data_IF_066425035533
#
_entry.id   IF_066425035533
#
_cell.length_a   1.000
_cell.length_b   1.000
_cell.length_c   1.000
_cell.angle_alpha   90.00
_cell.angle_beta   90.00
_cell.angle_gamma   90.00
#
_symmetry.space_group_name_H-M   'P 1'
#
loop_
_entity.id
_entity.type
_entity.pdbx_description
1 polymer ?
#
# COMPACT_ATOMS: atom_id res chain seq x y z
N UNK A 1 -6.18 -20.02 20.49
CA UNK A 1 -6.02 -19.03 21.15
C UNK A 1 -5.06 -18.07 20.89
N UNK A 2 -4.87 -16.58 19.92
CA UNK A 2 -4.18 -15.93 19.86
C UNK A 2 -4.01 -14.85 21.24
N UNK A 3 -2.47 -15.18 21.14
CA UNK A 3 -2.54 -13.66 22.08
C UNK A 3 -2.81 -12.41 21.63
N UNK A 4 -3.27 -11.47 22.36
CA UNK A 4 -3.16 -10.41 22.28
C UNK A 4 -1.88 -9.65 22.10
N UNK A 5 -0.74 -10.16 22.54
CA UNK A 5 0.50 -9.49 23.52
C UNK A 5 1.66 -9.48 22.41
N UNK A 6 1.42 -10.24 21.30
CA UNK A 6 2.38 -10.24 19.85
C UNK A 6 2.36 -8.91 18.58
N UNK A 7 3.18 -8.96 17.76
CA UNK A 7 3.21 -7.86 16.97
C UNK A 7 1.98 -7.69 15.57
N UNK A 8 1.47 -9.38 15.65
CA UNK A 8 0.31 -9.57 14.36
C UNK A 8 -0.60 -8.56 14.81
N UNK A 9 -1.34 -8.33 16.10
CA UNK A 9 -2.36 -6.90 15.56
C UNK A 9 -1.75 -6.12 15.65
N UNK A 10 -0.68 -5.42 16.04
CA UNK A 10 -0.26 -4.47 15.08
C UNK A 10 0.08 -3.94 13.72
N UNK A 11 0.54 -5.39 13.38
CA UNK A 11 0.89 -5.63 11.64
C UNK A 11 -0.61 -5.56 11.02
N UNK A 12 -1.51 -6.29 11.50
CA UNK A 12 -2.53 -6.39 11.05
C UNK A 12 -3.49 -4.99 10.75
N UNK A 13 -3.64 -4.48 11.94
CA UNK A 13 -4.17 -2.94 11.95
C UNK A 13 -3.29 -1.86 11.23
N UNK A 14 -2.16 -1.96 10.89
CA UNK A 14 -1.45 -0.88 10.33
C UNK A 14 -1.72 -1.11 8.11
N UNK A 15 -1.95 -2.82 8.15
CA UNK A 15 -2.00 -3.27 6.75
C UNK A 15 -3.57 -2.96 6.29
N UNK A 16 -4.63 -2.68 7.32
CA UNK A 16 -6.02 -2.35 7.31
C UNK A 16 -6.01 -0.70 7.26
N UNK A 17 -4.86 -0.05 7.93
CA UNK A 17 -5.05 1.67 7.36
C UNK A 17 -4.38 1.45 5.93
N UNK A 18 -3.05 1.27 5.78
CA UNK A 18 -3.01 0.98 4.80
C UNK A 18 -3.74 1.19 3.13
N UNK A 19 -4.60 -0.20 3.67
CA UNK A 19 -5.71 -0.32 2.41
C UNK A 19 -7.12 0.81 2.90
N UNK A 20 -7.02 1.43 3.52
CA UNK A 20 -8.12 2.65 3.67
C UNK A 20 -7.15 3.53 3.00
N UNK A 21 -5.72 4.13 2.90
CA UNK A 21 -5.33 5.16 2.32
C UNK A 21 -5.24 4.53 0.89
N UNK A 22 -4.75 3.36 0.70
CA UNK A 22 -5.07 2.98 -1.13
C UNK A 22 -6.56 3.21 -1.41
N UNK A 23 -7.40 2.95 -0.71
CA UNK A 23 -9.11 2.98 -1.33
C UNK A 23 -9.33 4.39 -1.72
N UNK A 24 -8.42 5.48 -1.09
CA UNK A 24 -9.17 6.84 -1.42
C UNK A 24 -8.49 6.98 -2.71
N UNK A 25 -7.34 5.77 -3.92
CA UNK A 25 -7.48 6.36 -4.71
C UNK A 25 -8.94 6.19 -6.30
N UNK A 26 -9.66 5.46 -5.92
CA UNK A 26 -10.71 5.38 -6.49
C UNK A 26 -11.07 6.92 -6.89
N UNK A 27 -11.26 7.94 -5.43
CA UNK A 27 -11.83 9.34 -5.91
C UNK A 27 -11.19 10.49 -5.90
N UNK A 28 -9.88 10.21 -4.78
CA UNK A 28 -9.08 11.09 -5.02
C UNK A 28 -7.40 11.24 -5.15
N UNK A 29 -6.78 10.64 -5.87
CA UNK A 29 -5.22 9.78 -6.22
C UNK A 29 -4.31 10.64 -5.51
N UNK A 30 -4.23 12.14 -5.42
CA UNK A 30 -3.79 13.10 -4.32
C UNK A 30 -3.83 12.67 -2.93
N UNK A 31 -4.67 12.35 -2.57
CA UNK A 31 -4.92 12.33 -1.51
C UNK A 31 -4.74 11.26 -0.55
N UNK A 32 -4.84 9.59 -1.49
CA UNK A 32 -4.55 8.05 -1.46
C UNK A 32 -2.81 8.54 -1.48
N UNK A 33 -1.95 9.18 -2.00
CA UNK A 33 -1.09 9.32 -2.40
C UNK A 33 -0.55 9.75 -1.30
N UNK A 34 -0.54 10.74 -0.60
CA UNK A 34 -0.45 11.45 0.40
C UNK A 34 -0.95 10.90 1.63
N UNK A 35 -1.86 10.05 1.95
CA UNK A 35 -2.36 9.03 3.08
C UNK A 35 -1.37 7.60 3.35
N UNK A 36 -1.07 7.41 2.10
CA UNK A 36 -0.17 6.01 1.95
C UNK A 36 0.62 6.36 2.53
N UNK A 37 1.42 7.51 1.78
CA UNK A 37 3.23 7.76 2.54
C UNK A 37 3.46 7.96 4.11
N UNK A 38 2.57 8.56 4.70
CA UNK A 38 2.83 8.38 5.98
C UNK A 38 3.09 6.66 7.03
N UNK A 39 2.38 5.98 5.78
CA UNK A 39 3.14 4.30 6.60
C UNK A 39 4.65 4.17 6.11
N UNK A 40 5.20 4.84 5.30
CA UNK A 40 7.05 4.38 4.79
C UNK A 40 7.43 5.30 5.76
N UNK A 41 8.15 4.56 6.90
CA UNK A 41 9.40 4.69 7.43
C UNK A 41 10.51 5.76 6.04
N UNK A 42 11.32 6.54 6.33
CA UNK A 42 12.62 7.06 5.92
C UNK A 42 13.45 5.83 5.06
N UNK A 43 13.76 5.98 4.18
CA UNK A 43 14.86 4.64 3.75
C UNK A 43 14.46 3.75 3.19
N UNK A 44 12.78 3.83 2.84
CA UNK A 44 12.00 2.55 1.69
C UNK A 44 12.65 1.85 1.33
N UNK A 45 13.31 0.53 0.99
CA UNK A 45 13.66 -0.35 0.32
C UNK A 45 12.52 -0.84 -0.43
N UNK A 46 12.11 -0.47 -1.96
CA UNK A 46 10.88 -0.96 -2.72
C UNK A 46 11.63 -1.49 -3.52
N UNK A 47 11.00 -3.18 -4.21
CA UNK A 47 11.11 -3.87 -5.18
C UNK A 47 9.54 -3.70 -6.33
N UNK A 48 9.96 -3.73 -7.42
CA UNK A 48 9.00 -3.83 -8.26
C UNK A 48 9.49 -4.26 -9.69
N UNK A 49 9.44 -5.35 -10.54
CA UNK A 49 9.44 -5.95 -11.32
C UNK A 49 11.01 -6.04 -11.73
N UNK A 50 11.64 -6.46 -11.02
CA UNK A 50 13.17 -7.05 -10.55
C UNK A 50 14.14 -5.21 -10.62
N UNK A 51 12.95 -3.97 -10.36
CA UNK A 51 13.79 -3.05 -9.94
C UNK A 51 13.73 -2.84 -8.71
N UNK A 52 15.16 -2.19 -7.85
CA UNK A 52 15.04 -1.87 -6.59
C UNK A 52 15.23 -0.36 -6.22
N UNK A 53 14.40 0.07 -5.53
CA UNK A 53 14.37 2.00 -5.44
C UNK A 53 14.41 2.36 -3.63
N UNK A 54 15.46 2.86 -3.71
CA UNK A 54 15.02 3.14 -2.19
C UNK A 54 14.34 4.76 -2.19
N UNK A 55 13.41 4.99 -1.05
CA UNK A 55 12.89 6.46 -1.21
C UNK A 55 13.13 6.54 0.14
N UNK A 56 13.62 8.34 -0.05
CA UNK A 56 14.63 8.75 1.44
C UNK A 56 13.68 9.63 2.22
N UNK A 57 12.03 10.00 1.90
CA UNK A 57 11.39 10.77 2.50
C UNK A 57 10.14 10.24 1.88
N UNK A 58 9.00 10.73 3.19
CA UNK A 58 7.46 10.59 2.98
C UNK A 58 7.30 11.76 1.87
N UNK A 59 8.07 12.17 1.27
CA UNK A 59 7.66 13.53 0.22
C UNK A 59 7.66 12.73 -1.10
N UNK A 60 9.22 11.95 -1.51
CA UNK A 60 9.44 11.69 -2.34
C UNK A 60 8.51 10.22 -2.18
N UNK A 61 8.23 9.17 -1.20
CA UNK A 61 7.23 8.45 -1.75
C UNK A 61 5.79 8.80 -1.77
N UNK A 62 5.45 9.69 -1.32
CA UNK A 62 3.97 10.50 -1.97
C UNK A 62 4.09 10.90 -3.35
N UNK A 63 5.03 11.19 -3.96
CA UNK A 63 5.04 11.63 -5.40
C UNK A 63 5.10 10.34 -5.90
N UNK A 64 5.99 9.60 -6.08
CA UNK A 64 6.52 7.95 -6.16
C UNK A 64 4.80 7.18 -6.30
N UNK A 65 4.21 7.35 -5.35
CA UNK A 65 2.96 6.53 -5.23
C UNK A 65 1.49 7.49 -6.36
N UNK A 66 1.82 8.60 -5.98
CA UNK A 66 0.88 9.35 -7.24
C UNK A 66 1.40 9.06 -8.62
N UNK A 67 2.51 9.16 -8.72
CA UNK A 67 2.64 8.54 -10.00
C UNK A 67 2.49 7.73 -10.48
N UNK A 68 2.45 6.19 -9.63
CA UNK A 68 1.96 5.39 -10.19
C UNK A 68 0.81 5.30 -10.03
N UNK A 69 -0.43 5.20 -9.29
CA UNK A 69 -2.08 5.81 -9.41
C UNK A 69 -2.34 6.13 -10.73
N UNK A 70 -1.22 7.32 -11.07
CA UNK A 70 -1.47 8.02 -12.43
C UNK A 70 -1.51 7.23 -13.62
N UNK A 71 -0.73 6.21 -13.79
CA UNK A 71 0.03 5.47 -14.47
C UNK A 71 -1.18 4.59 -14.92
N UNK A 72 -1.58 3.86 -13.84
CA UNK A 72 -2.93 2.98 -13.65
C UNK A 72 -4.22 3.58 -14.69
N UNK A 73 -4.56 4.56 -14.06
CA UNK A 73 -5.35 5.25 -14.54
C UNK A 73 -5.54 5.26 -15.75
N UNK A 74 -4.03 6.05 -16.32
CA UNK A 74 -3.37 6.28 -18.01
C UNK A 74 -3.99 5.05 -18.86
N UNK A 75 -3.63 4.07 -17.90
CA UNK A 75 -3.35 2.88 -18.34
C UNK A 75 -4.75 1.96 -18.76
N UNK A 76 -6.24 2.59 -18.31
CA UNK A 76 -6.91 2.29 -18.47
C UNK A 76 -7.97 1.10 -17.33
N UNK A 77 -6.68 0.70 -16.40
CA UNK A 77 -6.67 0.12 -15.49
C UNK A 77 -7.69 0.85 -14.47
N UNK A 78 -7.85 1.89 -13.92
CA UNK A 78 -8.09 2.82 -13.40
C UNK A 78 -7.14 2.72 -11.59
N UNK A 79 -7.87 3.27 -10.37
CA UNK A 79 -6.89 3.54 -9.42
C UNK A 79 -8.28 2.73 -7.94
N UNK A 80 -8.93 2.06 -8.69
CA UNK A 80 -9.80 1.34 -7.12
C UNK A 80 -9.20 0.22 -7.22
N UNK A 81 -8.23 0.13 -5.69
CA UNK A 81 -7.22 -1.07 -5.25
C UNK A 81 -8.11 -1.21 -4.24
N UNK A 82 -8.35 -2.71 -3.99
CA UNK A 82 -9.23 -3.26 -2.86
C UNK A 82 -8.40 -4.27 -2.07
N UNK A 83 -8.11 -4.54 -0.88
CA UNK A 83 -7.35 -5.65 -0.35
C UNK A 83 -8.33 -6.69 0.19
N UNK A 84 -7.66 -7.40 -0.32
CA UNK A 84 -8.75 -8.84 -0.43
C UNK A 84 -8.30 -10.18 -0.06
N UNK A 85 -6.73 -10.26 0.46
CA UNK A 85 -6.53 -10.95 1.42
C UNK A 85 -4.94 -10.42 2.33
N UNK A 86 -4.97 -10.83 3.57
CA UNK A 86 -3.87 -10.22 4.47
C UNK A 86 -3.46 -11.78 5.13
N UNK A 87 -2.50 -11.82 5.34
CA UNK A 87 -1.60 -12.84 6.40
C UNK A 87 -0.30 -12.27 6.64
N UNK A 88 -0.11 -12.44 8.12
CA UNK A 88 1.13 -11.95 8.74
C UNK A 88 2.06 -12.88 8.83
N UNK A 89 3.19 -12.67 9.09
CA UNK A 89 4.09 -13.31 9.65
C UNK A 89 4.99 -12.82 10.76
N UNK A 90 4.80 -13.01 11.54
CA UNK A 90 5.98 -12.95 12.78
C UNK A 90 7.52 -13.32 12.42
N UNK A 91 8.19 -12.47 12.57
CA UNK A 91 9.47 -12.53 13.16
C UNK A 91 10.57 -12.64 13.85
N UNK A 92 9.86 -11.52 14.76
CA UNK A 92 10.62 -11.23 16.16
C UNK A 92 9.42 -10.45 17.03
N UNK A 93 9.83 -10.04 18.38
CA UNK A 93 8.67 -9.08 19.15
C UNK A 93 8.03 -8.27 18.71
N UNK A 94 8.84 -7.52 17.60
CA UNK A 94 8.78 -6.31 17.28
C UNK A 94 8.66 -6.05 15.33
N UNK A 95 8.61 -7.13 14.64
CA UNK A 95 8.93 -7.21 13.63
C UNK A 95 8.21 -8.08 12.78
N UNK A 96 7.49 -7.99 11.94
CA UNK A 96 6.48 -8.78 11.17
C UNK A 96 6.57 -8.81 9.50
N UNK A 97 6.54 -9.95 8.65
CA UNK A 97 6.20 -9.39 7.52
C UNK A 97 4.45 -9.67 7.51
N UNK A 98 4.39 -8.78 6.21
CA UNK A 98 2.94 -8.67 5.72
C UNK A 98 2.52 -9.13 4.94
N UNK A 99 1.95 -10.49 3.78
CA UNK A 99 1.82 -10.70 2.75
C UNK A 99 0.54 -10.19 2.21
N UNK A 100 0.30 -9.92 0.91
CA UNK A 100 -1.00 -8.52 0.68
C UNK A 100 -1.50 -9.00 -0.98
N UNK A 101 -2.81 -9.61 -0.82
CA UNK A 101 -3.11 -9.56 -1.90
C UNK A 101 -4.22 -8.14 -2.52
N UNK A 102 -3.88 -6.96 -3.53
CA UNK A 102 -4.80 -6.54 -3.97
C UNK A 102 -5.46 -6.83 -5.50
N UNK A 103 -6.85 -6.19 -5.28
CA UNK A 103 -7.61 -6.61 -6.73
C UNK A 103 -7.80 -5.01 -7.24
N UNK A 104 -7.41 -4.99 -8.21
CA UNK A 104 -7.11 -3.62 -9.11
C UNK A 104 -8.65 -3.92 -9.75
N UNK A 105 -9.51 -3.49 -10.05
CA UNK A 105 -10.89 -2.84 -10.12
C UNK A 105 -10.98 -1.90 -11.76
N UNK A 106 -10.99 -2.59 -12.62
CA UNK A 106 -10.81 -2.31 -14.03
C UNK A 106 -12.38 -1.33 -14.32
N UNK A 107 -12.53 0.29 -14.42
CA UNK A 107 -13.98 0.49 -14.67
C UNK A 107 -14.04 0.05 -16.25
N UNK A 108 -15.86 -0.90 -16.18
CA UNK A 108 -16.02 -1.66 -17.53
C UNK A 108 -16.21 -0.53 -18.85
N UNK A 109 -15.94 0.92 -18.47
CA UNK A 109 -16.79 1.76 -19.23
C UNK A 109 -15.33 2.20 -19.91
N UNK A 110 -14.16 1.97 -21.32
CA UNK A 110 -13.37 2.42 -21.89
C UNK A 110 -13.93 3.70 -22.50
N UNK A 111 -13.20 4.23 -22.23
CA UNK A 111 -13.46 5.89 -23.20
C UNK A 111 -12.91 5.63 -24.32
#
# INVERSE_FOLDING_TARGET
>A
MSSSKGISPHATLFTHSYARATALGSTDPQASATAMSSHYLPNLTSFTLGTTTTVSTPAEAAKGTLLHLQKLIKAGVGADIRLIRVAVKEISEFSAAVFVTWELVVDDNPI
#
